data_IF_856067165581
#
_entry.id   IF_856067165581
#
_cell.length_a   1.000
_cell.length_b   1.000
_cell.length_c   1.000
_cell.angle_alpha   90.00
_cell.angle_beta   90.00
_cell.angle_gamma   90.00
#
_symmetry.space_group_name_H-M   'P 1'
#
loop_
_entity.id
_entity.type
_entity.pdbx_description
1 polymer ?
#
# COMPACT_ATOMS: atom_id res chain seq x y z
N UNK A 1 -83.38 -31.33 10.08
CA UNK A 1 -84.35 -30.94 11.09
C UNK A 1 -85.24 -30.25 10.28
N UNK A 2 -86.90 -30.41 11.22
CA UNK A 2 -88.24 -29.89 11.04
C UNK A 2 -88.22 -28.07 11.23
N UNK A 3 -88.08 -27.24 10.13
CA UNK A 3 -88.25 -26.05 11.01
C UNK A 3 -89.17 -25.54 11.93
N UNK A 4 -88.74 -24.74 13.18
CA UNK A 4 -89.85 -24.09 14.15
C UNK A 4 -91.45 -23.88 13.27
N UNK A 5 -91.44 -23.27 12.24
CA UNK A 5 -92.76 -23.31 11.57
C UNK A 5 -93.33 -24.14 10.95
N UNK A 6 -92.77 -25.69 10.84
CA UNK A 6 -93.36 -26.91 10.12
C UNK A 6 -93.81 -27.49 11.69
N UNK A 7 -93.53 -27.11 12.91
CA UNK A 7 -93.71 -27.46 13.90
C UNK A 7 -95.73 -27.03 14.10
N UNK A 8 -95.46 -26.20 13.91
CA UNK A 8 -96.78 -24.84 14.11
C UNK A 8 -97.94 -24.87 13.57
N UNK A 9 -97.36 -26.13 12.31
CA UNK A 9 -98.27 -26.32 10.95
C UNK A 9 -98.75 -27.63 11.10
N UNK A 10 -98.81 -28.69 12.06
CA UNK A 10 -98.81 -29.84 12.23
C UNK A 10 -99.96 -29.91 12.71
N UNK A 11 -101.14 -30.89 11.64
CA UNK A 11 -102.43 -31.49 12.56
C UNK A 11 -102.28 -32.60 12.82
N UNK A 12 -103.16 -33.39 14.00
CA UNK A 12 -103.27 -34.46 14.61
C UNK A 12 -104.73 -35.08 13.75
N UNK A 13 -104.78 -36.21 13.90
CA UNK A 13 -106.25 -37.00 13.46
C UNK A 13 -107.00 -36.94 14.69
N UNK A 14 -108.17 -37.09 15.03
CA UNK A 14 -108.75 -37.69 15.89
C UNK A 14 -109.30 -38.85 16.35
N UNK A 15 -108.89 -39.43 17.38
CA UNK A 15 -109.56 -40.70 18.19
C UNK A 15 -110.46 -40.52 19.28
N UNK A 16 -111.38 -41.79 19.70
CA UNK A 16 -111.99 -42.20 19.94
C UNK A 16 -111.66 -42.42 21.84
N UNK A 17 -110.95 -42.13 21.76
CA UNK A 17 -109.63 -42.20 23.12
C UNK A 17 -108.34 -41.49 22.76
N UNK A 18 -107.88 -40.15 23.23
CA UNK A 18 -106.30 -39.63 22.80
C UNK A 18 -106.06 -38.84 23.58
N UNK A 19 -105.28 -38.14 23.55
CA UNK A 19 -104.91 -36.96 23.99
C UNK A 19 -106.06 -35.72 24.30
N UNK A 20 -105.50 -34.83 25.31
CA UNK A 20 -106.32 -33.64 25.82
C UNK A 20 -105.59 -32.81 24.66
N UNK A 21 -106.51 -32.22 23.35
CA UNK A 21 -106.00 -31.56 22.75
C UNK A 21 -105.70 -30.23 23.80
N UNK A 22 -105.92 -29.61 23.94
CA UNK A 22 -105.50 -28.18 25.03
C UNK A 22 -104.29 -28.40 25.43
N UNK A 23 -103.87 -29.47 26.70
CA UNK A 23 -102.61 -29.50 27.18
C UNK A 23 -101.60 -30.00 26.45
N UNK A 24 -101.96 -31.10 25.31
CA UNK A 24 -100.84 -30.82 23.50
C UNK A 24 -100.45 -30.03 23.37
N UNK A 25 -101.96 -28.66 22.67
CA UNK A 25 -101.62 -27.04 22.30
C UNK A 25 -100.29 -27.01 23.03
N UNK A 26 -100.71 -26.76 24.42
CA UNK A 26 -99.46 -26.19 25.02
C UNK A 26 -98.44 -26.72 25.26
N UNK A 27 -98.18 -27.68 25.23
CA UNK A 27 -97.15 -28.08 25.40
C UNK A 27 -96.57 -28.15 24.19
N UNK A 28 -96.81 -27.84 22.87
CA UNK A 28 -95.97 -27.76 21.91
C UNK A 28 -95.77 -26.55 21.34
N UNK A 29 -96.65 -25.29 21.83
CA UNK A 29 -96.06 -24.10 22.05
C UNK A 29 -94.90 -23.95 22.80
N UNK A 30 -94.50 -24.34 24.19
CA UNK A 30 -93.37 -24.51 24.68
C UNK A 30 -92.36 -25.22 23.71
N UNK A 31 -92.38 -26.20 22.95
CA UNK A 31 -91.25 -26.89 22.47
C UNK A 31 -91.18 -26.41 21.05
N UNK A 32 -91.88 -25.49 20.65
CA UNK A 32 -92.05 -24.58 19.56
C UNK A 32 -90.82 -23.35 20.47
N UNK A 33 -91.02 -22.83 21.27
CA UNK A 33 -90.52 -21.62 21.92
C UNK A 33 -88.80 -22.01 22.23
N UNK A 34 -88.37 -23.50 22.72
CA UNK A 34 -87.12 -23.83 23.32
C UNK A 34 -86.81 -24.64 22.42
N UNK A 35 -87.50 -24.55 21.03
CA UNK A 35 -86.99 -25.30 19.57
C UNK A 35 -86.29 -24.28 18.85
N UNK A 36 -87.04 -22.69 18.82
CA UNK A 36 -86.69 -21.74 18.39
C UNK A 36 -85.54 -21.21 18.89
N UNK A 37 -85.20 -21.33 20.42
CA UNK A 37 -84.07 -20.82 21.14
C UNK A 37 -83.03 -21.56 20.25
N UNK A 38 -83.08 -22.55 20.34
CA UNK A 38 -81.76 -24.13 20.06
C UNK A 38 -81.58 -23.81 18.91
N UNK A 39 -82.28 -22.94 17.91
CA UNK A 39 -81.96 -23.19 16.59
C UNK A 39 -81.23 -21.68 16.50
N UNK A 40 -81.89 -21.05 16.97
CA UNK A 40 -80.81 -19.35 17.48
C UNK A 40 -79.65 -19.92 17.91
N UNK A 41 -79.64 -20.27 18.81
CA UNK A 41 -78.18 -20.56 19.30
C UNK A 41 -77.37 -21.54 18.44
N UNK A 42 -78.02 -22.47 17.76
CA UNK A 42 -76.90 -23.44 16.78
C UNK A 42 -76.59 -22.31 15.70
N UNK A 43 -77.23 -21.57 15.29
CA UNK A 43 -77.03 -20.70 14.14
C UNK A 43 -75.83 -19.79 14.14
N UNK A 44 -75.62 -19.21 15.91
CA UNK A 44 -74.94 -18.84 16.12
C UNK A 44 -73.53 -19.41 16.49
N UNK A 45 -73.87 -20.37 17.38
CA UNK A 45 -72.51 -21.34 17.28
C UNK A 45 -72.03 -21.24 16.17
N UNK A 46 -72.90 -22.08 14.73
CA UNK A 46 -72.26 -21.93 13.75
C UNK A 46 -71.65 -21.00 12.92
N UNK A 47 -71.66 -20.16 13.43
CA UNK A 47 -71.49 -18.38 12.93
C UNK A 47 -70.11 -18.46 13.92
N UNK A 48 -69.88 -18.51 14.76
CA UNK A 48 -68.81 -18.22 15.09
C UNK A 48 -67.78 -19.23 15.11
N UNK A 49 -67.75 -20.71 15.10
CA UNK A 49 -67.25 -21.86 14.83
C UNK A 49 -66.35 -20.84 13.17
N UNK A 50 -67.55 -21.18 12.16
CA UNK A 50 -66.78 -20.76 10.77
C UNK A 50 -65.75 -19.35 11.35
N UNK A 51 -66.36 -18.04 11.34
CA UNK A 51 -64.97 -17.24 12.18
C UNK A 51 -63.80 -17.60 13.30
N UNK A 52 -64.39 -18.53 13.86
CA UNK A 52 -62.87 -19.47 14.42
C UNK A 52 -62.01 -20.13 13.82
N UNK A 53 -62.46 -21.29 13.01
CA UNK A 53 -62.12 -21.71 11.87
C UNK A 53 -61.20 -20.61 10.65
N UNK A 54 -61.98 -19.93 10.54
CA UNK A 54 -60.92 -18.78 9.45
C UNK A 54 -60.06 -18.20 10.12
N UNK A 55 -60.14 -17.63 11.38
CA UNK A 55 -59.07 -17.23 12.11
C UNK A 55 -58.17 -17.91 11.69
N UNK A 56 -58.47 -18.63 12.48
CA UNK A 56 -57.02 -19.86 12.57
C UNK A 56 -56.38 -20.55 11.53
N UNK A 57 -57.33 -20.43 10.01
CA UNK A 57 -56.03 -20.43 8.86
C UNK A 57 -55.27 -19.18 8.51
N UNK A 58 -56.08 -18.38 8.91
CA UNK A 58 -55.02 -16.61 8.76
C UNK A 58 -53.66 -16.75 9.56
N UNK A 59 -53.97 -17.00 10.98
CA UNK A 59 -53.19 -17.66 11.74
C UNK A 59 -52.14 -18.48 11.41
N UNK A 60 -52.52 -19.85 10.87
CA UNK A 60 -51.60 -20.71 10.43
C UNK A 60 -50.61 -20.34 8.94
N UNK A 61 -51.28 -19.56 8.25
CA UNK A 61 -50.68 -18.42 7.21
C UNK A 61 -49.74 -17.53 7.10
N UNK A 62 -49.83 -17.17 8.54
CA UNK A 62 -49.05 -15.76 8.87
C UNK A 62 -47.88 -16.58 10.17
N UNK A 63 -47.67 -17.84 10.42
CA UNK A 63 -47.15 -18.19 11.10
C UNK A 63 -45.74 -19.28 10.33
N UNK A 64 -46.53 -19.41 9.02
CA UNK A 64 -45.73 -20.12 8.02
C UNK A 64 -45.19 -19.33 7.26
N UNK A 65 -44.83 -17.27 6.73
CA UNK A 65 -45.14 -16.87 6.26
C UNK A 65 -43.71 -16.12 7.81
N UNK A 66 -43.85 -16.36 8.66
CA UNK A 66 -43.44 -15.62 9.27
C UNK A 66 -41.69 -16.98 9.17
N UNK A 67 -41.99 -18.20 9.41
CA UNK A 67 -41.63 -19.29 9.55
C UNK A 67 -40.23 -19.21 8.24
N UNK A 68 -40.82 -19.01 7.28
CA UNK A 68 -40.53 -19.01 6.17
C UNK A 68 -38.95 -17.50 6.28
N UNK A 69 -39.71 -16.43 6.42
CA UNK A 69 -39.01 -15.35 6.33
C UNK A 69 -37.69 -15.63 7.80
N UNK A 70 -37.93 -16.27 8.74
CA UNK A 70 -36.63 -16.42 9.40
C UNK A 70 -36.05 -17.70 9.30
N UNK A 71 -35.99 -18.75 8.33
CA UNK A 71 -35.28 -19.60 7.34
C UNK A 71 -34.35 -18.84 6.66
N UNK A 72 -35.21 -17.87 5.91
CA UNK A 72 -33.94 -16.92 4.79
C UNK A 72 -33.87 -15.60 5.53
N UNK A 73 -33.93 -15.45 6.84
CA UNK A 73 -33.04 -14.63 7.55
C UNK A 73 -31.97 -15.43 8.18
N UNK A 74 -32.01 -16.38 8.47
CA UNK A 74 -31.68 -17.52 8.86
C UNK A 74 -30.04 -17.58 7.98
N UNK A 75 -30.73 -17.98 6.72
CA UNK A 75 -29.59 -18.38 5.50
C UNK A 75 -28.77 -17.00 4.97
N UNK A 76 -29.17 -16.07 5.42
CA UNK A 76 -28.69 -14.69 4.89
C UNK A 76 -27.83 -14.68 5.94
N UNK A 77 -28.43 -14.87 7.38
CA UNK A 77 -27.40 -14.06 8.23
C UNK A 77 -25.75 -15.34 7.69
N UNK A 78 -26.08 -16.74 7.57
CA UNK A 78 -25.09 -17.40 7.27
C UNK A 78 -24.03 -17.13 5.94
N UNK A 79 -25.28 -16.74 5.04
CA UNK A 79 -24.35 -16.49 3.96
C UNK A 79 -23.47 -15.18 4.11
N UNK A 80 -23.74 -13.73 5.11
CA UNK A 80 -22.85 -13.00 5.40
C UNK A 80 -21.69 -12.87 5.94
N UNK A 81 -21.78 -14.22 6.94
CA UNK A 81 -20.78 -15.02 7.79
C UNK A 81 -19.85 -15.27 7.18
N UNK A 82 -20.62 -16.28 5.70
CA UNK A 82 -19.21 -16.59 4.69
C UNK A 82 -18.88 -16.15 4.16
N UNK A 83 -19.19 -15.34 3.60
CA UNK A 83 -19.06 -14.33 2.59
C UNK A 83 -17.75 -13.36 3.42
N UNK A 84 -18.06 -12.96 4.54
CA UNK A 84 -17.32 -12.07 5.43
C UNK A 84 -15.69 -12.80 5.88
N UNK A 85 -15.93 -14.15 6.00
CA UNK A 85 -14.74 -15.11 6.16
C UNK A 85 -14.06 -15.07 4.57
N UNK A 86 -14.86 -15.78 4.59
CA UNK A 86 -14.05 -15.56 2.99
C UNK A 86 -12.94 -14.09 1.70
N UNK A 87 -13.64 -13.32 2.34
CA UNK A 87 -12.69 -12.10 1.58
C UNK A 87 -11.89 -11.58 3.36
N UNK A 88 -11.97 -12.32 4.36
CA UNK A 88 -10.66 -12.23 5.50
C UNK A 88 -9.79 -13.26 4.93
N UNK A 89 -9.72 -14.55 4.47
CA UNK A 89 -8.88 -15.28 4.03
C UNK A 89 -8.82 -14.73 2.85
N UNK A 90 -9.36 -14.23 1.34
CA UNK A 90 -8.79 -13.40 0.25
C UNK A 90 -7.76 -12.55 0.99
N UNK A 91 -8.13 -11.11 1.78
CA UNK A 91 -7.12 -10.51 2.21
C UNK A 91 -5.94 -11.08 2.74
N UNK A 92 -6.20 -11.59 3.59
CA UNK A 92 -4.93 -12.43 4.86
C UNK A 92 -4.10 -12.82 3.60
N UNK A 93 -4.32 -13.87 3.02
CA UNK A 93 -3.89 -14.63 1.48
C UNK A 93 -2.68 -13.24 0.73
N UNK A 94 -3.67 -11.94 0.09
CA UNK A 94 -3.01 -11.14 -0.22
C UNK A 94 -1.87 -10.42 0.36
N UNK A 95 -1.85 -10.42 1.61
CA UNK A 95 -1.39 -9.41 2.77
C UNK A 95 0.16 -10.24 2.49
N UNK A 96 -0.35 -12.18 3.07
CA UNK A 96 0.75 -12.50 3.22
C UNK A 96 1.88 -12.56 2.03
N UNK A 97 1.12 -13.20 0.50
CA UNK A 97 2.11 -13.01 -0.71
C UNK A 97 2.44 -11.51 -1.10
N UNK A 98 2.19 -10.37 -0.73
CA UNK A 98 2.78 -8.67 -0.41
C UNK A 98 4.12 -9.42 0.27
N UNK A 99 3.77 -9.29 1.14
CA UNK A 99 4.87 -9.63 2.76
C UNK A 99 5.79 -10.25 2.42
N UNK A 100 5.20 -11.53 1.89
CA UNK A 100 6.93 -12.59 1.17
C UNK A 100 7.52 -11.75 0.09
N UNK A 101 7.01 -11.22 -0.77
CA UNK A 101 7.59 -10.32 -2.08
C UNK A 101 8.30 -9.51 -1.75
N UNK A 102 8.10 -8.25 -0.17
CA UNK A 102 8.13 -7.34 0.30
C UNK A 102 9.45 -8.38 0.95
N UNK A 103 9.76 -9.36 1.38
CA UNK A 103 10.88 -9.95 2.30
C UNK A 103 11.93 -10.56 1.29
N UNK A 104 11.33 -11.05 0.21
CA UNK A 104 12.18 -11.32 -1.18
C UNK A 104 12.61 -10.37 -1.72
N UNK A 105 12.47 -9.08 -2.01
CA UNK A 105 13.00 -8.15 -2.45
C UNK A 105 14.09 -7.76 -1.61
N UNK A 106 13.60 -7.18 -0.37
CA UNK A 106 14.86 -6.80 0.49
C UNK A 106 16.00 -7.77 0.45
N UNK A 107 15.86 -9.40 0.86
CA UNK A 107 17.27 -9.93 0.92
C UNK A 107 17.75 -9.96 -0.59
N UNK A 108 17.07 -9.88 -1.24
CA UNK A 108 17.68 -9.76 -2.75
C UNK A 108 18.66 -8.24 -2.95
N UNK A 109 18.11 -7.39 -2.41
CA UNK A 109 18.73 -5.68 -2.40
C UNK A 109 19.93 -6.19 -1.11
N UNK A 110 19.78 -6.50 -0.16
CA UNK A 110 20.97 -7.08 0.92
C UNK A 110 22.08 -8.03 0.33
N UNK A 111 21.58 -9.17 -0.53
CA UNK A 111 22.76 -10.01 -1.06
C UNK A 111 23.85 -8.74 -1.89
N UNK A 112 22.54 -7.98 -2.74
CA UNK A 112 23.56 -6.99 -3.75
C UNK A 112 24.25 -6.39 -3.23
N UNK A 113 23.65 -5.64 -2.38
CA UNK A 113 24.62 -4.50 -1.25
C UNK A 113 25.79 -5.21 -1.01
N UNK A 114 25.98 -6.36 -0.07
CA UNK A 114 27.17 -7.30 0.48
C UNK A 114 27.71 -7.60 -0.61
N UNK A 115 27.31 -7.97 -1.76
CA UNK A 115 28.06 -8.21 -3.15
C UNK A 115 28.89 -6.78 -3.20
N UNK A 116 28.82 -5.98 -3.27
CA UNK A 116 28.58 -3.91 -3.46
C UNK A 116 29.70 -4.02 -2.76
N UNK A 117 29.57 -4.26 -1.25
CA UNK A 117 30.87 -3.86 -0.68
C UNK A 117 31.95 -4.76 -0.33
N UNK A 118 31.76 -6.25 -0.73
CA UNK A 118 32.71 -6.91 -0.68
C UNK A 118 33.97 -6.67 -2.22
N UNK A 119 32.71 -6.21 -3.48
CA UNK A 119 33.78 -5.74 -4.46
C UNK A 119 34.93 -4.49 -4.19
N UNK A 120 34.32 -3.64 -3.64
CA UNK A 120 35.10 -2.17 -3.17
C UNK A 120 35.99 -2.31 -2.07
N UNK A 121 35.62 -3.43 -0.81
CA UNK A 121 36.65 -4.25 0.01
C UNK A 121 37.68 -4.61 -1.27
N UNK A 122 37.74 -5.30 -2.05
CA UNK A 122 38.79 -6.23 -2.79
C UNK A 122 39.31 -5.24 -3.04
N UNK A 123 38.60 -3.88 -4.12
CA UNK A 123 39.13 -3.22 -5.16
C UNK A 123 40.35 -2.45 -4.09
N UNK A 124 39.60 -2.09 -2.77
CA UNK A 124 41.03 -1.40 -2.07
C UNK A 124 41.87 -1.83 -1.71
N UNK A 125 41.69 -3.27 -1.13
CA UNK A 125 43.50 -4.30 -1.16
C UNK A 125 44.02 -4.43 -2.16
N UNK A 126 43.66 -4.58 -3.63
CA UNK A 126 43.92 -3.94 -4.63
C UNK A 126 44.78 -3.02 -4.95
N UNK A 127 44.02 -2.27 -5.23
CA UNK A 127 44.87 -0.68 -4.66
C UNK A 127 46.03 -0.51 -3.58
N UNK A 128 45.60 -0.34 -3.06
CA UNK A 128 47.01 -0.86 -1.85
C UNK A 128 47.78 -1.60 -2.03
N UNK A 129 47.60 -2.76 -2.49
CA UNK A 129 48.87 -3.45 -3.05
C UNK A 129 49.38 -3.38 -4.28
N UNK A 130 48.56 -2.38 -5.18
CA UNK A 130 49.48 -1.46 -6.28
C UNK A 130 50.49 -0.13 -5.97
N UNK A 131 49.78 0.18 -4.79
CA UNK A 131 50.44 1.03 -4.01
C UNK A 131 51.73 1.14 -3.69
N UNK A 132 51.55 -0.13 -2.67
CA UNK A 132 52.94 -0.68 -1.87
C UNK A 132 54.38 -1.36 -3.10
N UNK A 133 53.36 -2.17 -4.20
CA UNK A 133 54.13 -2.30 -5.22
C UNK A 133 55.21 -0.93 -5.96
N UNK A 134 54.15 0.11 -6.23
CA UNK A 134 54.58 1.14 -7.08
C UNK A 134 55.85 1.58 -5.88
N UNK A 135 55.29 2.01 -5.05
CA UNK A 135 56.58 2.53 -4.21
C UNK A 135 57.84 1.85 -3.63
N UNK A 136 57.72 0.35 -3.81
CA UNK A 136 58.52 -0.44 -3.57
C UNK A 136 59.82 -0.26 -5.00
N UNK A 137 59.04 0.17 -6.02
CA UNK A 137 59.98 -0.44 -7.39
C UNK A 137 60.38 1.32 -7.95
N UNK A 138 60.08 2.28 -7.02
CA UNK A 138 60.52 3.54 -6.69
C UNK A 138 61.12 3.37 -5.79
N UNK A 139 61.15 2.98 -4.88
CA UNK A 139 62.63 3.07 -3.97
C UNK A 139 63.66 2.43 -4.49
N UNK A 140 63.55 0.93 -5.45
CA UNK A 140 64.81 0.28 -6.10
C UNK A 140 64.84 1.13 -7.13
N UNK A 141 64.50 2.04 -7.72
CA UNK A 141 64.94 3.32 -8.84
C UNK A 141 65.84 3.81 -7.92
N UNK A 142 65.63 5.00 -7.00
CA UNK A 142 66.36 5.73 -6.38
C UNK A 142 67.43 4.49 -5.82
N UNK A 143 67.60 3.80 -5.12
CA UNK A 143 68.66 3.00 -4.75
C UNK A 143 69.51 2.90 -6.05
N UNK A 144 69.22 2.87 -7.39
CA UNK A 144 69.80 2.46 -8.62
C UNK A 144 70.16 4.23 -8.87
N UNK A 145 69.77 4.91 -8.77
CA UNK A 145 70.21 6.26 -8.62
C UNK A 145 71.15 6.58 -7.80
N UNK A 146 71.15 6.08 -6.78
CA UNK A 146 71.82 6.69 -5.21
C UNK A 146 73.01 5.80 -5.67
N UNK A 147 73.97 6.77 -6.83
CA UNK A 147 75.47 7.18 -6.35
C UNK A 147 75.77 5.95 -5.60
N UNK A 148 76.84 5.03 -6.17
CA UNK A 148 78.26 4.17 -6.24
C UNK A 148 78.65 5.11 -7.30
N UNK A 149 78.58 6.18 -7.26
CA UNK A 149 79.31 6.87 -8.59
C UNK A 149 79.35 8.76 -8.33
N UNK A 150 79.49 8.75 -6.72
CA UNK A 150 80.27 10.49 -7.08
C UNK A 150 81.95 10.02 -7.28
N UNK A 151 81.60 10.38 -8.80
CA UNK A 151 82.64 10.23 -9.70
C UNK A 151 83.20 11.53 -9.10
N UNK A 152 84.61 11.36 -8.57
CA UNK A 152 85.11 13.13 -8.44
C UNK A 152 85.21 13.73 -9.61
N UNK A 153 84.53 14.80 -9.36
CA UNK A 153 84.75 15.62 -10.69
C UNK A 153 86.07 16.07 -10.70
N UNK A 154 86.71 15.30 -11.89
CA UNK A 154 88.30 15.67 -11.96
C UNK A 154 87.87 17.26 -12.54
N UNK A 155 87.98 18.18 -12.40
CA UNK A 155 88.17 19.81 -12.84
C UNK A 155 89.83 19.96 -13.34
N UNK A 156 89.50 20.00 -14.80
CA UNK A 156 90.80 20.08 -16.02
C UNK A 156 91.69 20.86 -15.52
N UNK A 157 92.83 20.86 -15.84
CA UNK A 157 94.16 20.85 -15.18
C UNK A 157 94.22 22.31 -15.79
N UNK A 158 94.67 23.40 -14.75
CA UNK A 158 94.80 25.10 -15.14
C UNK A 158 95.75 25.26 -16.23
N UNK A 159 96.97 24.55 -16.10
CA UNK A 159 98.21 24.66 -16.58
C UNK A 159 97.59 24.60 -18.41
N UNK A 160 96.98 23.58 -18.86
CA UNK A 160 96.69 23.16 -20.19
C UNK A 160 95.71 24.64 -20.49
N UNK A 161 94.74 25.01 -20.09
CA UNK A 161 94.45 26.49 -20.33
C UNK A 161 95.40 27.56 -20.60
N UNK A 162 96.20 27.87 -19.60
CA UNK A 162 97.16 28.97 -20.00
C UNK A 162 97.70 28.71 -20.86
N UNK A 163 98.70 27.34 -21.19
CA UNK A 163 99.10 27.40 -22.63
C UNK A 163 98.24 27.62 -23.71
N UNK A 164 97.11 27.28 -24.10
CA UNK A 164 96.35 27.65 -25.07
C UNK A 164 96.19 29.01 -25.75
N UNK A 165 96.29 29.84 -24.42
CA UNK A 165 95.75 31.46 -23.84
C UNK A 165 96.79 32.07 -24.51
N UNK A 166 98.45 31.92 -24.11
CA UNK A 166 99.18 32.17 -24.28
C UNK A 166 99.74 31.62 -25.95
N UNK A 167 99.64 30.98 -26.47
CA UNK A 167 99.55 30.93 -27.89
C UNK A 167 98.48 31.67 -28.60
N UNK A 168 97.44 31.60 -28.37
CA UNK A 168 96.42 32.85 -28.80
C UNK A 168 96.72 33.78 -28.45
N UNK A 169 97.71 34.47 -27.46
CA UNK A 169 97.57 35.77 -27.42
C UNK A 169 99.20 36.26 -28.01
N UNK A 170 99.71 35.04 -28.17
CA UNK A 170 100.81 35.20 -29.29
C UNK A 170 100.73 35.27 -31.08
N UNK A 171 99.81 34.96 -31.08
CA UNK A 171 99.42 34.98 -32.67
C UNK A 171 98.48 36.15 -32.22
N UNK A 172 97.84 37.05 -31.63
CA UNK A 172 96.74 38.02 -31.36
C UNK A 172 97.79 38.93 -31.79
N UNK A 173 99.14 39.22 -31.03
CA UNK A 173 100.02 39.86 -30.92
C UNK A 173 100.76 40.15 -32.47
N UNK A 174 100.84 39.09 -32.72
CA UNK A 174 101.74 39.16 -34.66
C UNK A 174 100.46 39.48 -35.30
N UNK A 175 99.27 39.44 -34.89
CA UNK A 175 98.22 39.58 -36.01
C UNK A 175 97.33 41.28 -36.19
N UNK A 176 97.57 42.01 -34.58
CA UNK A 176 97.23 42.97 -34.34
C UNK A 176 97.98 44.52 -34.70
N UNK A 177 98.55 44.00 -35.93
CA UNK A 177 98.59 45.53 -36.48
C UNK A 177 97.88 45.80 -37.94
N UNK A 178 96.26 46.01 -36.80
CA UNK A 178 95.03 46.39 -38.22
C UNK A 178 94.50 46.81 -37.67
N UNK A 179 93.86 47.77 -37.02
CA UNK A 179 92.48 48.44 -36.75
C UNK A 179 91.54 47.92 -35.70
N UNK A 180 90.97 49.05 -34.93
CA UNK A 180 89.93 48.72 -33.89
C UNK A 180 88.54 48.74 -34.47
N UNK A 181 87.65 47.91 -34.32
CA UNK A 181 86.59 47.86 -33.48
C UNK A 181 85.15 48.06 -34.69
N UNK A 182 83.72 47.07 -34.26
CA UNK A 182 83.51 46.78 -33.32
C UNK A 182 82.20 45.63 -34.27
N UNK A 183 81.91 44.85 -33.56
CA UNK A 183 80.75 44.08 -33.45
C UNK A 183 79.91 44.30 -31.86
N UNK A 184 78.65 44.36 -32.05
CA UNK A 184 77.26 43.53 -31.35
C UNK A 184 76.36 44.30 -31.66
N UNK A 185 75.11 43.46 -31.68
CA UNK A 185 73.51 43.18 -31.57
C UNK A 185 73.18 42.38 -31.47
N UNK A 186 72.73 42.38 -29.94
CA UNK A 186 71.56 41.66 -29.38
C UNK A 186 71.25 40.25 -29.35
N UNK A 187 71.24 40.13 -28.03
CA UNK A 187 70.42 38.54 -27.42
C UNK A 187 69.03 39.04 -26.84
N UNK A 188 67.88 38.44 -26.63
CA UNK A 188 66.84 38.74 -26.26
C UNK A 188 66.24 37.70 -25.62
N UNK A 189 66.31 37.62 -24.05
CA UNK A 189 65.68 36.41 -23.21
C UNK A 189 64.23 36.83 -22.65
N UNK A 190 63.05 36.29 -22.56
CA UNK A 190 62.44 36.74 -22.11
C UNK A 190 61.53 34.81 -21.18
N UNK A 191 61.77 35.09 -19.81
CA UNK A 191 61.26 33.96 -18.89
C UNK A 191 60.11 34.37 -18.16
N UNK A 192 59.60 33.19 -18.29
CA UNK A 192 58.28 32.55 -17.49
C UNK A 192 57.78 33.04 -15.87
N UNK A 193 57.13 33.80 -15.36
CA UNK A 193 57.26 33.35 -13.53
C UNK A 193 55.41 32.95 -13.64
N UNK A 194 55.62 31.72 -12.76
CA UNK A 194 54.76 30.78 -12.33
C UNK A 194 54.57 31.47 -10.01
N UNK A 195 53.17 31.12 -9.63
CA UNK A 195 53.01 30.97 -8.17
C UNK A 195 51.74 31.55 -8.41
N UNK A 196 50.73 30.89 -7.14
CA UNK A 196 50.99 29.69 -5.81
C UNK A 196 49.59 29.45 -5.59
N UNK A 197 48.77 28.24 -5.45
CA UNK A 197 47.59 28.14 -4.57
C UNK A 197 47.56 28.62 -2.96
N UNK A 198 46.49 28.57 -2.24
CA UNK A 198 45.90 28.10 -1.64
C UNK A 198 44.47 27.90 -1.46
N UNK A 199 43.99 26.34 -1.18
CA UNK A 199 42.34 26.05 -1.21
C UNK A 199 41.60 26.84 0.12
N UNK A 200 40.13 27.13 0.22
CA UNK A 200 39.36 26.95 0.85
C UNK A 200 37.81 26.68 0.02
N UNK A 201 36.87 25.95 0.71
CA UNK A 201 35.83 25.51 0.15
C UNK A 201 34.49 25.90 0.84
N UNK A 202 33.47 25.98 -0.05
CA UNK A 202 32.24 25.92 0.63
C UNK A 202 31.13 24.90 -0.49
N UNK A 203 30.40 24.33 0.15
CA UNK A 203 28.88 23.96 0.54
C UNK A 203 28.23 23.36 -0.78
N UNK A 204 27.99 22.45 -1.27
CA UNK A 204 26.51 21.92 -1.71
C UNK A 204 25.62 22.26 -1.83
N UNK A 205 24.90 22.22 -3.03
CA UNK A 205 23.63 22.92 -3.26
C UNK A 205 22.55 22.09 -2.91
N UNK A 206 21.41 22.74 -2.16
CA UNK A 206 19.98 21.64 -1.86
C UNK A 206 18.98 22.50 -2.88
N UNK A 207 18.96 22.12 -4.18
CA UNK A 207 17.66 22.79 -4.65
C UNK A 207 16.11 21.53 -4.03
N UNK A 208 15.71 22.76 -3.48
CA UNK A 208 14.44 21.95 -3.05
C UNK A 208 13.32 21.77 -4.23
N UNK A 209 12.62 20.46 -4.44
CA UNK A 209 11.73 20.84 -5.93
C UNK A 209 9.93 21.45 -5.16
N UNK A 210 9.88 22.14 -5.81
CA UNK A 210 8.50 22.88 -6.06
C UNK A 210 7.32 21.60 -5.63
N UNK A 211 6.51 22.12 -4.52
CA UNK A 211 5.52 21.15 -4.23
C UNK A 211 4.33 22.07 -5.76
N UNK A 212 3.63 20.36 -6.18
CA UNK A 212 2.39 20.91 -6.95
C UNK A 212 1.21 20.67 -5.92
N UNK A 213 0.47 21.18 -6.50
CA UNK A 213 -1.07 21.22 -5.83
C UNK A 213 -2.08 20.32 -5.60
N UNK A 214 -1.98 19.39 -4.65
CA UNK A 214 -2.82 18.04 -5.11
C UNK A 214 -4.36 18.64 -5.02
N UNK A 215 -4.76 18.70 -5.95
CA UNK A 215 -6.35 18.52 -5.95
C UNK A 215 -7.31 17.27 -5.44
N UNK A 216 -7.66 17.63 -4.66
CA UNK A 216 -8.32 16.27 -3.60
C UNK A 216 -9.79 16.85 -3.88
N UNK A 217 -10.67 15.69 -4.27
CA UNK A 217 -11.88 15.75 -4.50
C UNK A 217 -13.19 16.54 -3.10
N UNK A 218 -13.73 16.94 -3.85
CA UNK A 218 -15.17 17.66 -2.75
C UNK A 218 -16.22 16.49 -1.94
N UNK A 219 -15.56 15.63 -2.06
CA UNK A 219 -16.13 14.39 -1.53
C UNK A 219 -16.91 13.73 0.00
N UNK A 220 -15.56 14.54 0.80
CA UNK A 220 -15.36 14.22 2.14
C UNK A 220 -16.51 15.49 2.43
N UNK A 221 -16.61 16.37 2.33
CA UNK A 221 -17.52 17.37 2.96
C UNK A 221 -19.09 16.99 3.15
N UNK A 222 -19.35 15.90 2.04
CA UNK A 222 -20.99 15.82 1.63
C UNK A 222 -21.33 14.72 2.54
N UNK A 223 -20.33 13.59 2.98
CA UNK A 223 -20.12 12.92 3.98
C UNK A 223 -20.21 13.21 5.48
N UNK A 224 -19.56 14.47 5.56
CA UNK A 224 -19.94 15.25 7.12
C UNK A 224 -21.32 16.01 6.99
N UNK A 225 -21.97 17.11 5.67
CA UNK A 225 -22.79 17.14 5.87
C UNK A 225 -24.25 16.07 6.32
N UNK A 226 -24.03 14.72 5.96
CA UNK A 226 -25.34 14.34 6.02
C UNK A 226 -25.25 13.40 7.23
N UNK A 227 -23.85 13.40 8.31
CA UNK A 227 -24.28 12.73 9.98
C UNK A 227 -24.77 13.90 10.38
N UNK A 228 -24.35 15.69 10.04
CA UNK A 228 -25.05 16.40 11.12
C UNK A 228 -26.91 16.99 10.99
N UNK A 229 -27.11 16.65 10.03
CA UNK A 229 -28.56 16.40 9.43
C UNK A 229 -29.43 15.47 10.18
N UNK A 230 -28.47 14.27 10.22
CA UNK A 230 -29.59 13.05 11.39
C UNK A 230 -29.15 13.23 12.77
N UNK A 231 -28.62 14.43 13.21
CA UNK A 231 -28.70 14.71 14.49
C UNK A 231 -29.56 15.86 15.09
N UNK A 232 -30.25 16.54 14.33
CA UNK A 232 -30.85 17.29 14.89
C UNK A 232 -32.54 16.64 14.22
N UNK A 233 -33.04 15.73 14.44
CA UNK A 233 -34.39 15.24 14.09
C UNK A 233 -34.25 14.34 15.76
N UNK A 234 -33.81 14.17 17.30
CA UNK A 234 -34.29 13.95 18.31
C UNK A 234 -34.95 14.68 19.43
#
# INVERSE_FOLDING_TARGET
MLAPHELKNKAFSKAVRGYNPTEVDDHIEFLIEKYTELYRENTELNRKLRIAVTKLDEIKDEEESIRSTLVNAQKMGEKIIKDANDQADLITGAIKERCDAVIADFKRRMVSEKEDLWNIRTAVLDFKTEVFELYRKHIEELHNISVNKIEEIVLPNENAIVEGIFGDVAEAVKNNNSYEQQAAESENLNPVKEEKEPVEVPAAVIEQPAAEPVVADDDEDQFIKSLESLKDDE
#
